data_IF_635981322591
#
_entry.id   IF_635981322591
#
_cell.length_a   1.000
_cell.length_b   1.000
_cell.length_c   1.000
_cell.angle_alpha   90.00
_cell.angle_beta   90.00
_cell.angle_gamma   90.00
#
_symmetry.space_group_name_H-M   'P 1'
#
loop_
_entity.id
_entity.type
_entity.pdbx_description
1 polymer ?
#
# COMPACT_ATOMS: atom_id res chain seq x y z
N UNK A 1 20.37 95.55 -40.67
CA UNK A 1 20.58 94.70 -41.61
C UNK A 1 20.66 93.27 -40.44
N UNK A 2 20.06 92.34 -40.83
CA UNK A 2 19.42 91.29 -39.59
C UNK A 2 20.69 90.57 -38.94
N UNK A 3 20.85 89.91 -38.05
CA UNK A 3 20.88 88.66 -37.71
C UNK A 3 20.50 88.20 -36.14
N UNK A 4 19.28 87.28 -35.70
CA UNK A 4 18.84 86.88 -34.83
C UNK A 4 20.10 85.43 -34.55
N UNK A 5 20.32 85.67 -32.96
CA UNK A 5 20.64 84.23 -32.50
C UNK A 5 20.62 84.30 -30.88
N UNK A 6 19.63 84.14 -30.22
CA UNK A 6 19.12 82.88 -29.63
C UNK A 6 20.25 82.59 -28.53
N UNK A 7 19.49 82.72 -27.41
CA UNK A 7 20.07 82.37 -25.69
C UNK A 7 19.17 81.16 -25.45
N UNK A 8 20.31 80.39 -24.90
CA UNK A 8 19.33 78.92 -24.79
C UNK A 8 19.77 78.75 -23.04
N UNK A 9 18.38 78.90 -22.37
CA UNK A 9 18.67 78.21 -21.22
C UNK A 9 18.87 76.67 -20.93
N UNK A 10 20.03 76.20 -20.26
CA UNK A 10 20.21 75.24 -19.99
C UNK A 10 18.98 74.87 -18.65
N UNK A 11 18.04 74.00 -19.20
CA UNK A 11 17.73 73.14 -18.35
C UNK A 11 17.96 71.70 -17.85
N UNK A 12 18.97 71.84 -16.29
CA UNK A 12 18.97 71.19 -15.67
C UNK A 12 17.59 70.01 -15.29
N UNK A 13 17.84 68.53 -16.00
CA UNK A 13 16.63 67.22 -15.61
C UNK A 13 16.96 67.04 -14.65
N UNK A 14 16.66 67.26 -13.51
CA UNK A 14 17.05 65.60 -12.02
C UNK A 14 16.00 64.52 -12.68
N UNK A 15 17.32 63.72 -12.95
CA UNK A 15 16.82 62.43 -13.00
C UNK A 15 16.48 61.65 -11.84
N UNK A 16 14.76 60.73 -11.46
CA UNK A 16 14.74 59.93 -10.77
C UNK A 16 15.54 58.66 -10.35
N UNK A 17 16.14 58.46 -9.72
CA UNK A 17 17.10 56.97 -9.33
C UNK A 17 15.81 56.28 -8.45
N UNK A 18 15.87 55.32 -9.84
CA UNK A 18 14.93 53.96 -9.51
C UNK A 18 15.85 53.10 -8.68
N UNK A 19 14.70 52.89 -7.70
CA UNK A 19 15.55 51.95 -6.54
C UNK A 19 15.38 50.74 -7.11
N UNK A 20 15.69 50.22 -7.67
CA UNK A 20 15.94 48.55 -8.06
C UNK A 20 15.74 47.70 -7.29
N UNK A 21 14.52 47.29 -6.73
CA UNK A 21 14.36 46.28 -5.40
C UNK A 21 14.79 44.88 -6.26
N UNK A 22 15.82 45.13 -5.24
CA UNK A 22 16.69 42.93 -6.01
C UNK A 22 15.36 42.12 -5.45
N UNK A 23 14.20 41.99 -6.35
CA UNK A 23 13.51 40.66 -6.81
C UNK A 23 14.43 39.61 -5.96
N UNK A 24 14.60 38.93 -5.32
CA UNK A 24 15.37 37.49 -4.99
C UNK A 24 14.54 36.40 -5.85
N UNK A 25 15.43 36.64 -7.52
CA UNK A 25 14.93 35.78 -8.21
C UNK A 25 14.70 34.12 -7.29
N UNK A 26 13.45 34.02 -7.16
CA UNK A 26 13.14 32.56 -6.81
C UNK A 26 13.40 31.58 -7.42
N UNK A 27 14.35 30.74 -7.23
CA UNK A 27 15.11 29.97 -8.44
C UNK A 27 13.95 28.69 -8.60
N UNK A 28 13.27 28.89 -9.73
CA UNK A 28 12.32 28.03 -9.67
C UNK A 28 12.77 26.37 -9.70
N UNK A 29 12.04 26.05 -8.40
CA UNK A 29 12.72 24.53 -8.19
C UNK A 29 11.61 23.88 -8.83
N UNK A 30 12.38 22.44 -9.62
CA UNK A 30 12.03 21.67 -10.47
C UNK A 30 11.03 20.98 -9.76
N UNK A 31 9.95 20.10 -10.66
CA UNK A 31 8.90 19.11 -10.13
C UNK A 31 9.47 18.25 -8.94
N UNK A 32 8.85 18.13 -7.98
CA UNK A 32 9.10 16.83 -7.04
C UNK A 32 8.86 15.67 -7.65
N UNK A 33 9.64 14.66 -7.86
CA UNK A 33 9.22 13.23 -8.48
C UNK A 33 8.81 12.33 -7.12
N UNK A 34 7.85 12.01 -7.36
CA UNK A 34 7.02 10.70 -6.28
C UNK A 34 7.02 9.78 -7.12
N UNK A 35 7.16 8.10 -6.47
CA UNK A 35 6.99 6.86 -7.66
C UNK A 35 6.20 6.03 -7.19
N UNK A 36 5.37 6.06 -7.62
CA UNK A 36 4.68 4.12 -6.90
C UNK A 36 5.28 2.99 -8.10
N UNK A 37 5.51 2.12 -6.50
CA UNK A 37 6.07 1.03 -7.38
C UNK A 37 5.36 -0.50 -6.84
N UNK A 38 4.55 -1.34 -8.07
CA UNK A 38 3.96 -2.66 -7.41
C UNK A 38 3.80 -3.33 -8.74
N UNK A 39 2.70 -4.31 -8.60
CA UNK A 39 2.94 -5.42 -9.49
C UNK A 39 1.85 -4.77 -10.73
N UNK A 40 2.16 -4.19 -11.68
CA UNK A 40 1.05 -3.61 -12.81
C UNK A 40 0.36 -4.10 -13.65
N UNK A 41 1.41 -5.29 -14.01
CA UNK A 41 1.19 -6.67 -14.53
C UNK A 41 1.15 -7.88 -13.63
N UNK A 42 1.16 -9.43 -14.27
CA UNK A 42 0.36 -10.58 -13.55
C UNK A 42 -0.43 -10.51 -12.86
N UNK A 43 -0.62 -11.52 -11.96
CA UNK A 43 -1.80 -12.08 -11.51
C UNK A 43 -2.08 -10.94 -10.44
N UNK A 44 -1.02 -10.59 -9.81
CA UNK A 44 -1.78 -9.23 -8.81
C UNK A 44 -1.48 -7.44 -9.55
N UNK A 45 -2.07 -7.57 -10.64
CA UNK A 45 -2.54 -6.33 -11.52
C UNK A 45 -3.23 -5.85 -10.68
N UNK A 46 -4.55 -6.21 -10.25
CA UNK A 46 -5.31 -5.56 -9.76
C UNK A 46 -4.78 -4.27 -8.50
N UNK A 47 -3.99 -4.99 -7.66
CA UNK A 47 -3.50 -4.44 -6.52
C UNK A 47 -2.72 -3.18 -6.76
N UNK A 48 -1.62 -3.41 -7.62
CA UNK A 48 -0.90 -2.68 -8.06
C UNK A 48 -2.02 -1.41 -9.05
N UNK A 49 -2.94 -1.63 -9.65
CA UNK A 49 -4.07 -0.75 -10.18
C UNK A 49 -4.33 0.30 -8.91
N UNK A 50 -4.84 -0.33 -7.68
CA UNK A 50 -5.37 -0.02 -6.71
C UNK A 50 -4.31 0.82 -5.88
N UNK A 51 -2.83 0.69 -5.75
CA UNK A 51 -1.89 1.23 -5.02
C UNK A 51 -2.12 2.66 -6.50
N UNK A 52 -1.82 2.39 -7.37
CA UNK A 52 -1.37 3.40 -8.74
C UNK A 52 -2.54 4.37 -8.58
N UNK A 53 -3.96 4.16 -8.58
CA UNK A 53 -5.02 5.29 -8.42
C UNK A 53 -4.85 5.89 -6.98
N UNK A 54 -4.59 5.45 -6.36
CA UNK A 54 -4.49 5.92 -4.68
C UNK A 54 -3.56 7.11 -5.19
N UNK A 55 -2.00 6.69 -5.31
CA UNK A 55 -1.17 7.99 -5.26
C UNK A 55 -1.42 8.81 -6.83
N UNK A 56 -1.79 8.39 -7.45
CA UNK A 56 -2.43 9.59 -8.56
C UNK A 56 -3.53 10.59 -8.11
N UNK A 57 -4.56 9.85 -7.56
CA UNK A 57 -5.01 10.86 -6.79
C UNK A 57 -4.50 12.13 -6.53
N UNK A 58 -3.76 11.40 -5.14
CA UNK A 58 -2.84 12.47 -4.21
C UNK A 58 -2.09 13.16 -4.64
N UNK A 59 -1.54 13.08 -5.71
CA UNK A 59 -0.98 14.06 -7.02
C UNK A 59 -1.45 14.58 -7.53
N UNK A 60 -3.17 14.12 -8.18
CA UNK A 60 -3.84 15.35 -8.33
C UNK A 60 -4.12 16.33 -7.53
N UNK A 61 -4.96 15.62 -6.60
CA UNK A 61 -4.98 17.10 -5.23
C UNK A 61 -4.21 17.60 -4.86
N UNK A 62 -2.83 17.10 -4.19
CA UNK A 62 -1.71 17.97 -3.89
C UNK A 62 -1.32 19.02 -4.90
N UNK A 63 -1.22 18.83 -6.64
CA UNK A 63 -0.77 19.62 -7.75
C UNK A 63 -2.25 20.73 -7.67
N UNK A 64 -3.52 20.47 -7.65
CA UNK A 64 -4.59 21.16 -7.76
C UNK A 64 -4.32 22.31 -6.48
N UNK A 65 -3.85 21.64 -5.21
CA UNK A 65 -3.49 22.60 -4.34
C UNK A 65 -2.22 23.58 -4.00
N UNK A 66 -1.71 23.62 -5.50
CA UNK A 66 -0.16 24.38 -5.41
C UNK A 66 1.10 23.56 -5.31
N UNK A 67 1.05 22.08 -4.90
CA UNK A 67 1.72 21.20 -4.42
C UNK A 67 2.45 21.40 -3.44
N UNK A 68 3.54 20.55 -3.11
CA UNK A 68 4.39 20.51 -1.55
C UNK A 68 5.35 21.43 -1.59
N UNK A 69 4.96 22.21 -0.97
CA UNK A 69 6.88 23.20 -0.99
C UNK A 69 6.73 23.93 -1.95
N UNK A 70 5.32 24.26 -2.64
CA UNK A 70 5.52 25.00 -3.61
C UNK A 70 6.01 24.68 -4.88
N UNK A 71 6.06 23.45 -5.63
CA UNK A 71 6.41 22.31 -6.44
C UNK A 71 5.31 21.37 -6.59
N UNK A 72 5.74 21.15 -8.26
CA UNK A 72 4.78 20.38 -8.38
C UNK A 72 4.79 18.94 -8.48
N UNK A 73 4.46 17.55 -7.95
CA UNK A 73 4.47 16.02 -7.98
C UNK A 73 4.49 15.85 -9.08
N UNK A 74 5.38 15.30 -10.20
CA UNK A 74 5.18 14.24 -11.04
C UNK A 74 5.47 12.61 -10.52
N UNK A 75 4.33 12.05 -10.87
CA UNK A 75 4.52 10.79 -10.92
C UNK A 75 5.17 9.66 -11.70
N UNK A 76 6.09 8.71 -11.20
CA UNK A 76 7.17 8.13 -12.00
C UNK A 76 6.14 6.59 -11.34
N UNK A 77 5.95 5.43 -12.59
CA UNK A 77 5.66 4.36 -12.42
C UNK A 77 6.60 3.24 -12.47
N UNK A 78 6.79 1.61 -11.52
CA UNK A 78 7.62 0.99 -11.78
C UNK A 78 6.93 -0.59 -11.25
N UNK A 79 6.83 -1.39 -12.71
CA UNK A 79 6.48 -2.56 -12.46
C UNK A 79 6.95 -3.36 -12.17
N UNK A 80 7.16 -4.07 -10.95
CA UNK A 80 7.85 -5.28 -10.19
C UNK A 80 6.81 -6.42 -10.45
N UNK A 81 5.99 -6.64 -10.82
CA UNK A 81 5.07 -7.99 -11.32
C UNK A 81 5.20 -9.09 -9.98
N UNK A 82 5.36 -8.36 -8.85
CA UNK A 82 5.79 -8.93 -7.73
C UNK A 82 6.99 -9.77 -7.72
N UNK A 83 7.86 -9.50 -8.47
CA UNK A 83 9.46 -10.57 -8.68
C UNK A 83 10.06 -9.84 -7.85
N UNK A 84 10.84 -10.50 -6.55
CA UNK A 84 11.92 -9.79 -6.26
C UNK A 84 13.26 -9.16 -6.78
N UNK A 85 13.34 -10.24 -7.70
CA UNK A 85 14.51 -9.23 -8.78
C UNK A 85 14.23 -8.35 -9.53
N UNK A 86 13.13 -8.49 -10.15
CA UNK A 86 12.44 -7.09 -10.96
C UNK A 86 12.37 -5.94 -9.76
N UNK A 87 11.92 -6.14 -8.52
CA UNK A 87 11.70 -4.92 -7.96
C UNK A 87 13.09 -4.54 -7.66
N UNK A 88 14.17 -4.88 -7.51
CA UNK A 88 15.53 -4.23 -7.28
C UNK A 88 15.85 -4.01 -8.41
N UNK A 89 15.82 -4.26 -9.60
CA UNK A 89 15.99 -3.44 -10.90
C UNK A 89 14.80 -2.29 -11.10
N UNK A 90 13.98 -2.40 -10.62
CA UNK A 90 13.03 -1.22 -10.67
C UNK A 90 13.20 0.22 -9.20
N UNK A 91 13.56 -0.39 -8.31
CA UNK A 91 14.01 0.44 -7.67
C UNK A 91 15.74 1.13 -7.62
N UNK A 92 16.25 0.26 -8.28
CA UNK A 92 17.30 0.97 -8.69
C UNK A 92 17.06 2.66 -10.08
N UNK A 93 15.91 1.68 -10.98
CA UNK A 93 15.23 3.11 -11.99
C UNK A 93 14.67 3.80 -10.96
N UNK A 94 14.19 3.94 -9.68
CA UNK A 94 13.78 4.85 -9.68
C UNK A 94 14.83 5.50 -8.86
N UNK A 95 15.45 5.20 -7.92
CA UNK A 95 16.89 6.01 -7.45
C UNK A 95 17.35 6.80 -8.28
N UNK A 96 17.86 6.17 -9.13
CA UNK A 96 18.40 6.92 -10.44
C UNK A 96 17.49 7.83 -11.35
N UNK A 97 16.52 7.88 -11.50
CA UNK A 97 15.26 8.70 -11.36
C UNK A 97 15.48 9.89 -10.33
N UNK A 98 16.06 10.04 -9.42
CA UNK A 98 15.63 10.51 -7.78
C UNK A 98 14.26 11.30 -7.44
N UNK A 99 13.86 9.90 -7.68
CA UNK A 99 12.99 10.01 -6.64
C UNK A 99 12.88 10.09 -5.42
N UNK A 100 11.53 11.43 -4.12
CA UNK A 100 12.22 11.39 -3.09
C UNK A 100 11.64 10.50 -2.57
N UNK A 101 10.37 9.36 -2.92
CA UNK A 101 9.55 8.37 -2.21
C UNK A 101 9.06 8.20 -3.40
N UNK A 102 9.60 6.65 -2.77
CA UNK A 102 8.18 4.99 -2.84
C UNK A 102 7.44 5.04 -2.29
N UNK A 103 5.85 5.09 -2.70
CA UNK A 103 4.47 4.51 -2.33
C UNK A 103 4.74 3.28 -3.01
N UNK A 104 5.42 2.37 -1.80
CA UNK A 104 5.00 0.46 -2.43
C UNK A 104 6.36 0.09 -1.66
N UNK A 105 6.19 -1.67 -2.00
CA UNK A 105 5.97 -1.85 -2.94
C UNK A 105 4.40 -2.72 -2.49
N UNK A 106 3.38 -3.89 -3.43
CA UNK A 106 2.71 -4.42 -2.56
C UNK A 106 2.92 -5.87 -2.03
N UNK A 107 3.53 -6.44 -2.79
CA UNK A 107 4.38 -8.08 -2.18
C UNK A 107 5.79 -7.91 -1.05
N UNK A 108 5.53 -8.20 -0.39
CA UNK A 108 6.71 -8.19 0.93
C UNK A 108 7.86 -8.82 -0.25
N UNK A 109 7.87 -9.84 -0.52
CA UNK A 109 9.03 -10.20 -1.57
C UNK A 109 10.06 -9.17 -2.24
N UNK A 110 8.96 -8.35 -2.56
CA UNK A 110 9.46 -7.29 -3.65
C UNK A 110 9.81 -6.01 -2.39
N UNK A 111 9.08 -5.82 -1.52
CA UNK A 111 9.13 -4.53 -0.57
C UNK A 111 10.67 -4.70 0.39
N UNK A 112 10.87 -5.78 1.07
CA UNK A 112 11.98 -6.60 1.50
C UNK A 112 13.61 -5.84 0.94
N UNK A 113 13.64 -6.70 -0.33
CA UNK A 113 14.87 -6.44 -1.57
C UNK A 113 15.24 -5.28 -1.79
N UNK A 114 14.22 -4.52 -1.98
CA UNK A 114 13.76 -2.94 -3.06
C UNK A 114 13.91 -1.71 -1.93
N UNK A 115 13.74 -2.22 -0.55
CA UNK A 115 13.99 -1.44 0.67
C UNK A 115 15.81 -1.02 1.00
N UNK A 116 16.28 -2.37 0.85
CA UNK A 116 17.64 -2.04 0.89
C UNK A 116 18.50 -1.28 -0.20
N UNK A 117 18.15 -1.38 -1.46
CA UNK A 117 18.42 -0.28 -2.44
C UNK A 117 17.91 1.09 -2.22
N UNK A 118 16.34 1.19 -1.97
CA UNK A 118 16.24 2.53 -1.32
C UNK A 118 17.25 3.59 -0.07
N UNK A 119 17.73 2.42 0.87
CA UNK A 119 18.45 2.84 1.93
C UNK A 119 19.79 3.44 1.01
N UNK A 120 20.43 2.80 0.38
CA UNK A 120 21.46 3.05 -0.16
C UNK A 120 21.74 3.90 -0.76
N UNK A 121 20.57 4.31 -1.70
CA UNK A 121 20.46 5.17 -2.62
C UNK A 121 19.67 6.57 -1.99
N UNK A 122 19.61 6.62 -0.70
CA UNK A 122 18.80 7.89 0.20
C UNK A 122 17.62 7.71 -0.42
N UNK A 123 16.47 6.77 -0.52
CA UNK A 123 15.27 7.09 -1.20
C UNK A 123 14.21 6.16 0.05
N UNK A 124 13.28 7.58 0.39
CA UNK A 124 11.99 6.74 1.48
C UNK A 124 11.17 5.92 0.58
N UNK A 125 10.79 4.99 1.55
CA UNK A 125 9.77 3.87 0.85
C UNK A 125 8.69 4.01 1.50
N UNK A 126 7.60 3.62 1.64
CA UNK A 126 6.60 4.00 2.66
C UNK A 126 5.32 3.02 1.88
N UNK A 127 5.42 2.03 2.20
CA UNK A 127 4.50 0.70 1.90
C UNK A 127 2.69 0.69 1.74
N UNK A 128 2.26 0.65 1.32
CA UNK A 128 0.69 0.62 1.59
C UNK A 128 -0.10 -0.73 1.76
N UNK A 129 0.96 -1.81 1.56
CA UNK A 129 0.24 -2.94 1.69
C UNK A 129 1.10 -4.04 2.12
N UNK A 130 2.72 -4.07 2.22
CA UNK A 130 3.71 -4.86 2.49
C UNK A 130 3.34 -5.32 4.22
N UNK A 131 3.01 -6.39 4.60
CA UNK A 131 2.47 -6.76 5.48
C UNK A 131 3.80 -7.50 6.51
N UNK A 132 4.61 -8.02 5.94
CA UNK A 132 5.34 -8.91 6.68
C UNK A 132 6.36 -8.26 7.49
N UNK A 133 6.53 -8.73 9.05
CA UNK A 133 7.25 -8.46 10.18
C UNK A 133 8.54 -7.81 9.15
N UNK A 134 9.04 -8.51 8.87
CA UNK A 134 10.54 -7.83 8.03
C UNK A 134 10.73 -6.68 7.37
N UNK A 135 9.57 -6.63 6.94
CA UNK A 135 9.87 -5.44 6.06
C UNK A 135 10.14 -3.85 6.85
N UNK A 136 10.13 -4.00 8.36
CA UNK A 136 10.66 -3.16 9.09
C UNK A 136 11.02 -3.41 10.50
N UNK A 137 11.66 -4.70 10.42
CA UNK A 137 12.62 -5.24 11.18
C UNK A 137 13.72 -5.35 11.01
N UNK A 138 13.89 -5.67 9.52
CA UNK A 138 14.82 -5.71 8.78
C UNK A 138 15.43 -4.37 8.12
N UNK A 139 14.50 -3.59 8.47
CA UNK A 139 14.39 -2.19 7.79
C UNK A 139 15.24 -1.01 8.32
N UNK A 140 15.21 -0.19 7.11
CA UNK A 140 16.62 0.78 8.04
C UNK A 140 15.37 2.32 8.20
N UNK A 141 16.36 3.39 8.24
CA UNK A 141 15.39 4.71 8.11
C UNK A 141 14.62 4.95 7.48
N UNK A 142 14.85 4.50 6.25
CA UNK A 142 13.59 5.12 5.25
C UNK A 142 12.41 3.97 4.95
N UNK A 143 12.17 2.67 6.10
CA UNK A 143 11.23 2.40 5.94
C UNK A 143 9.82 2.20 6.85
N UNK A 144 8.84 2.17 6.07
CA UNK A 144 7.63 2.80 6.58
C UNK A 144 6.11 2.28 6.05
N UNK A 145 5.16 1.54 6.97
CA UNK A 145 3.97 1.16 6.32
C UNK A 145 2.41 1.95 6.57
N UNK A 146 1.79 2.19 5.91
CA UNK A 146 0.41 3.07 6.21
C UNK A 146 -0.86 1.68 6.63
N UNK A 147 -0.35 0.43 6.18
CA UNK A 147 -0.91 -0.83 6.41
C UNK A 147 -0.52 -1.49 7.56
N UNK A 148 -1.51 -2.68 8.41
CA UNK A 148 -0.33 -3.09 9.82
C UNK A 148 0.08 -4.10 9.25
N UNK A 149 0.06 -5.65 10.47
CA UNK A 149 1.45 -6.57 10.16
C UNK A 149 0.91 -8.04 10.26
N UNK A 150 1.39 -8.28 9.86
CA UNK A 150 1.15 -10.23 9.56
C UNK A 150 0.77 -10.76 11.06
N UNK A 151 2.37 -10.30 11.71
CA UNK A 151 2.22 -10.49 13.45
C UNK A 151 1.25 -10.25 14.22
N UNK A 152 0.28 -9.08 13.52
CA UNK A 152 -1.03 -8.53 14.32
C UNK A 152 -1.84 -9.48 13.52
N UNK A 153 -2.47 -9.48 12.35
CA UNK A 153 -3.42 -9.88 11.43
C UNK A 153 -3.29 -11.53 12.07
N UNK A 154 -2.06 -12.39 11.84
CA UNK A 154 -2.37 -13.62 12.29
C UNK A 154 -2.85 -13.54 13.60
N UNK A 155 -2.63 -12.88 14.61
CA UNK A 155 -2.83 -12.81 15.88
C UNK A 155 -4.42 -12.97 16.41
N UNK A 156 -4.71 -11.85 15.37
CA UNK A 156 -6.32 -11.70 14.99
C UNK A 156 -7.34 -13.45 14.68
N UNK A 157 -6.42 -13.98 13.29
CA UNK A 157 -7.21 -14.71 12.54
C UNK A 157 -7.15 -15.55 13.33
N UNK A 158 -5.96 -16.65 13.81
CA UNK A 158 -5.92 -17.49 14.41
C UNK A 158 -6.53 -17.45 15.97
N UNK A 159 -6.87 -16.78 16.67
CA UNK A 159 -7.81 -16.46 17.80
C UNK A 159 -9.21 -16.90 17.53
N UNK A 160 -9.48 -15.83 15.98
CA UNK A 160 -10.85 -16.35 15.28
C UNK A 160 -11.22 -17.77 15.24
N UNK A 161 -10.40 -18.23 14.66
CA UNK A 161 -10.27 -19.79 14.07
C UNK A 161 -10.31 -20.53 15.48
N UNK A 162 -9.20 -20.47 16.21
CA UNK A 162 -9.64 -21.44 17.58
C UNK A 162 -10.90 -21.38 18.07
N UNK A 163 -11.42 -20.18 18.52
CA UNK A 163 -12.70 -20.06 18.96
C UNK A 163 -13.95 -20.49 18.18
N UNK A 164 -13.92 -19.92 17.14
CA UNK A 164 -15.32 -19.77 15.91
C UNK A 164 -14.77 -21.24 15.76
N UNK A 165 -14.15 -22.17 15.42
CA UNK A 165 -13.50 -23.57 14.52
C UNK A 165 -13.51 -24.50 15.51
N UNK A 166 -13.65 -24.36 16.77
CA UNK A 166 -13.01 -25.25 17.85
C UNK A 166 -13.16 -26.61 17.30
N UNK A 167 -12.95 -27.55 17.26
CA UNK A 167 -12.95 -29.34 17.53
C UNK A 167 -13.07 -29.14 15.76
N UNK A 168 -12.85 -28.19 14.65
CA UNK A 168 -13.11 -28.47 13.62
C UNK A 168 -11.68 -28.87 13.12
N UNK A 169 -11.48 -29.39 11.90
CA UNK A 169 -10.18 -30.14 11.21
C UNK A 169 -9.83 -28.88 10.12
N UNK A 170 -8.78 -28.01 10.60
CA UNK A 170 -8.47 -26.82 9.69
C UNK A 170 -7.27 -27.16 9.09
N UNK A 171 -6.66 -27.14 7.67
CA UNK A 171 -5.98 -26.62 6.87
C UNK A 171 -5.11 -25.80 7.25
N UNK A 172 -4.16 -25.70 7.34
CA UNK A 172 -2.87 -24.07 6.87
C UNK A 172 -2.21 -24.40 5.48
N UNK A 173 -2.68 -23.35 4.36
CA UNK A 173 -1.67 -23.82 3.49
C UNK A 173 -1.23 -22.61 3.10
N UNK A 174 -0.22 -22.06 2.29
CA UNK A 174 0.46 -20.95 1.81
C UNK A 174 1.42 -21.32 0.74
N UNK A 175 1.70 -19.84 -0.06
CA UNK A 175 2.55 -19.79 -1.76
C UNK A 175 4.25 -20.14 -1.38
N UNK A 176 4.21 -20.45 0.10
CA UNK A 176 6.05 -20.27 0.27
C UNK A 176 6.77 -19.08 0.04
N UNK A 177 5.94 -17.48 -0.87
CA UNK A 177 5.97 -16.41 -0.71
C UNK A 177 6.66 -15.76 0.93
N UNK A 178 7.28 -14.77 0.74
CA UNK A 178 7.45 -14.19 2.39
C UNK A 178 6.35 -13.66 2.75
N UNK A 179 5.25 -13.44 2.12
CA UNK A 179 3.79 -12.39 2.69
C UNK A 179 2.77 -14.26 3.25
N UNK A 180 2.78 -15.24 1.74
CA UNK A 180 1.84 -16.40 2.20
C UNK A 180 2.30 -17.07 3.69
N UNK A 181 3.42 -17.56 3.20
CA UNK A 181 3.91 -18.14 4.60
C UNK A 181 3.98 -17.66 5.70
N UNK A 182 4.63 -15.93 5.79
CA UNK A 182 4.86 -15.37 7.28
C UNK A 182 3.31 -15.36 7.87
N UNK A 183 2.21 -14.97 7.15
CA UNK A 183 1.14 -15.02 7.52
C UNK A 183 -0.07 -16.34 7.68
N UNK A 184 0.56 -16.99 7.57
CA UNK A 184 -0.08 -18.49 7.90
C UNK A 184 0.88 -19.16 8.88
N UNK A 185 2.30 -18.83 9.01
CA UNK A 185 2.71 -19.36 10.11
C UNK A 185 2.27 -18.34 11.69
N UNK A 186 2.33 -16.99 11.55
CA UNK A 186 1.74 -16.40 12.58
C UNK A 186 0.38 -16.91 12.73
N UNK A 187 -0.59 -17.09 11.90
CA UNK A 187 -1.62 -17.45 11.82
C UNK A 187 -1.92 -18.94 12.55
N UNK A 188 -1.06 -20.19 12.45
CA UNK A 188 -1.39 -21.00 12.74
C UNK A 188 -0.85 -20.58 13.90
N UNK A 189 0.65 -20.39 14.89
CA UNK A 189 0.86 -20.15 15.83
C UNK A 189 0.56 -19.52 16.48
N UNK A 190 -0.97 -18.82 16.34
CA UNK A 190 -1.93 -18.36 17.36
C UNK A 190 -2.86 -18.83 16.98
N UNK A 191 -3.34 -19.67 16.33
CA UNK A 191 -4.43 -20.80 16.59
C UNK A 191 -4.00 -21.86 17.52
N UNK A 192 -2.76 -22.46 17.41
CA UNK A 192 -2.57 -23.52 18.29
C UNK A 192 -2.24 -23.08 19.66
N UNK A 193 -1.97 -21.81 19.95
CA UNK A 193 -1.65 -21.30 21.37
C UNK A 193 -3.11 -20.59 22.05
N UNK A 194 -4.44 -21.05 21.13
CA UNK A 194 -5.78 -20.95 21.35
C UNK A 194 -6.21 -22.32 21.14
N UNK A 195 -5.30 -23.18 21.41
CA UNK A 195 -5.55 -24.95 21.44
C UNK A 195 -6.68 -25.60 20.56
N UNK A 196 -5.78 -25.40 19.36
CA UNK A 196 -6.70 -25.56 17.81
C UNK A 196 -5.36 -25.54 17.02
N UNK A 197 -5.50 -27.10 16.89
CA UNK A 197 -4.01 -27.54 16.48
C UNK A 197 -4.42 -27.92 14.89
N UNK A 198 -3.58 -27.19 13.96
CA UNK A 198 -4.16 -27.49 12.38
C UNK A 198 -3.72 -29.03 11.88
N UNK A 199 -4.81 -29.94 11.28
CA UNK A 199 -4.64 -31.15 10.85
C UNK A 199 -3.41 -31.35 9.86
N UNK A 200 -3.49 -30.37 9.14
CA UNK A 200 -3.11 -30.29 7.98
C UNK A 200 -1.77 -28.65 7.63
N UNK A 201 -0.56 -28.53 7.41
CA UNK A 201 0.43 -27.57 7.13
C UNK A 201 0.73 -28.18 5.94
N UNK A 202 0.67 -27.01 4.86
CA UNK A 202 1.22 -27.92 3.12
C UNK A 202 1.33 -26.63 3.05
N UNK A 203 2.45 -26.55 1.71
CA UNK A 203 2.54 -25.44 0.52
C UNK A 203 1.86 -25.80 -0.52
N UNK A 204 1.52 -24.68 -1.05
CA UNK A 204 1.10 -24.98 -2.57
C UNK A 204 2.23 -24.32 -3.70
N UNK A 205 1.60 -24.38 -4.90
CA UNK A 205 2.82 -23.71 -5.80
C UNK A 205 2.00 -22.43 -6.19
N UNK A 206 2.27 -20.95 -6.58
CA UNK A 206 1.59 -20.47 -7.12
C UNK A 206 1.87 -20.49 -8.80
N UNK A 207 0.66 -20.21 -9.32
CA UNK A 207 0.78 -19.66 -11.04
C UNK A 207 -0.02 -21.15 -11.49
N UNK A 208 -0.04 -22.44 -10.79
CA UNK A 208 -1.18 -23.41 -11.34
C UNK A 208 -2.46 -22.86 -11.64
N UNK A 209 -3.03 -23.82 -12.56
CA UNK A 209 -4.33 -23.93 -12.99
C UNK A 209 -4.96 -24.99 -12.20
N UNK A 210 -4.39 -26.30 -12.03
CA UNK A 210 -4.97 -27.36 -11.46
C UNK A 210 -4.41 -27.72 -9.87
N UNK A 211 -5.61 -27.35 -8.78
CA UNK A 211 -4.69 -27.40 -7.55
C UNK A 211 -5.17 -29.07 -7.27
N UNK A 212 -6.10 -29.61 -8.11
CA UNK A 212 -6.45 -31.32 -8.11
C UNK A 212 -6.06 -32.05 -6.68
N UNK A 213 -5.21 -31.87 -6.54
CA UNK A 213 -3.79 -32.75 -5.88
C UNK A 213 -3.72 -32.08 -4.81
N UNK A 214 -3.74 -30.66 -4.50
CA UNK A 214 -3.70 -30.21 -2.57
C UNK A 214 -5.09 -30.76 -2.08
N UNK A 215 -6.24 -30.49 -3.08
CA UNK A 215 -7.41 -30.53 -2.92
C UNK A 215 -8.02 -32.15 -2.45
N UNK A 216 -7.41 -32.89 -2.90
CA UNK A 216 -7.83 -34.45 -2.77
C UNK A 216 -7.17 -34.55 -1.27
N UNK A 217 -5.66 -34.05 -1.19
CA UNK A 217 -4.92 -34.33 -0.10
C UNK A 217 -6.07 -33.70 1.24
N UNK A 218 -6.91 -32.77 1.08
CA UNK A 218 -7.68 -31.92 1.96
C UNK A 218 -8.56 -32.31 2.22
N UNK A 219 -9.34 -33.37 1.17
CA UNK A 219 -10.77 -33.97 0.85
C UNK A 219 -10.33 -35.62 1.87
N UNK A 220 -8.99 -35.93 1.00
CA UNK A 220 -8.57 -37.11 2.29
C UNK A 220 -8.09 -37.26 3.70
N UNK A 221 -8.03 -35.96 4.42
CA UNK A 221 -7.91 -35.26 5.66
C UNK A 221 -8.96 -34.59 6.05
N UNK A 222 -10.40 -34.82 5.37
CA UNK A 222 -11.42 -34.70 5.62
C UNK A 222 -11.44 -32.97 6.73
N UNK A 223 -10.87 -32.21 5.79
CA UNK A 223 -11.15 -30.47 6.23
C UNK A 223 -11.86 -29.83 6.53
N UNK A 224 -12.00 -29.32 7.41
CA UNK A 224 -13.58 -28.34 7.63
C UNK A 224 -13.44 -26.64 7.07
N UNK A 225 -12.05 -26.50 7.21
CA UNK A 225 -11.48 -25.00 7.37
C UNK A 225 -9.90 -25.01 6.68
N UNK A 226 -9.62 -24.67 5.64
CA UNK A 226 -8.87 -23.95 4.97
C UNK A 226 -8.27 -22.70 5.03
N UNK A 227 -7.39 -21.92 5.84
CA UNK A 227 -6.85 -21.12 6.00
C UNK A 227 -5.65 -21.16 5.19
N UNK A 228 -5.75 -20.13 4.19
CA UNK A 228 -4.60 -19.52 2.90
C UNK A 228 -4.30 -18.52 3.16
N UNK A 229 -2.41 -18.36 3.84
CA UNK A 229 -1.52 -17.53 3.37
C UNK A 229 -1.17 -17.50 2.13
N UNK A 230 -1.69 -16.45 1.21
CA UNK A 230 -1.32 -15.93 -0.19
C UNK A 230 -2.34 -15.67 -0.90
N UNK A 231 -2.72 -15.44 -1.92
CA UNK A 231 -2.87 -13.91 -3.00
C UNK A 231 -4.65 -14.81 -3.45
N UNK A 232 -5.52 -14.05 -3.69
CA UNK A 232 -6.60 -13.88 -4.50
C UNK A 232 -7.22 -15.54 -5.83
N UNK A 233 -5.98 -15.25 -6.46
CA UNK A 233 -5.95 -16.28 -7.51
C UNK A 233 -6.04 -17.61 -7.59
N UNK A 234 -5.13 -18.12 -6.33
CA UNK A 234 -5.38 -19.37 -5.80
C UNK A 234 -6.10 -19.74 -5.25
N UNK A 235 -6.40 -18.94 -4.00
CA UNK A 235 -7.52 -18.95 -3.18
C UNK A 235 -8.59 -19.42 -3.76
N UNK A 236 -9.60 -18.93 -4.81
CA UNK A 236 -10.35 -18.63 -5.67
C UNK A 236 -10.71 -19.88 -6.05
N UNK A 237 -9.62 -20.37 -7.21
CA UNK A 237 -9.13 -21.96 -7.65
C UNK A 237 -9.23 -22.84 -6.48
N UNK A 238 -8.36 -22.67 -5.56
CA UNK A 238 -8.74 -23.92 -4.76
C UNK A 238 -9.94 -24.22 -3.83
N UNK A 239 -10.34 -22.87 -3.86
CA UNK A 239 -12.29 -23.05 -3.05
C UNK A 239 -13.07 -23.83 -4.08
N UNK A 240 -12.76 -23.04 -5.25
CA UNK A 240 -13.69 -23.57 -6.08
C UNK A 240 -13.69 -25.45 -6.37
N UNK A 241 -12.57 -25.63 -6.79
CA UNK A 241 -12.34 -26.99 -6.94
C UNK A 241 -12.31 -27.85 -5.63
N UNK A 242 -12.64 -27.66 -4.64
CA UNK A 242 -13.25 -27.66 -3.45
C UNK A 242 -13.86 -28.03 -3.29
N UNK A 243 -15.50 -27.09 -3.90
CA UNK A 243 -16.32 -27.45 -3.66
C UNK A 243 -17.01 -28.76 -5.14
N UNK A 244 -16.26 -28.24 -6.05
CA UNK A 244 -16.23 -28.94 -7.30
C UNK A 244 -16.15 -30.17 -7.00
N UNK A 245 -15.19 -30.70 -5.93
CA UNK A 245 -14.48 -32.19 -5.27
C UNK A 245 -15.85 -32.96 -4.12
N UNK A 246 -17.01 -32.26 -3.95
CA UNK A 246 -17.74 -31.97 -2.68
C UNK A 246 -17.45 -31.57 -1.34
N UNK A 247 -16.24 -30.94 -1.29
CA UNK A 247 -16.30 -30.48 0.50
C UNK A 247 -16.65 -29.56 0.96
N UNK A 248 -17.69 -29.69 2.16
CA UNK A 248 -17.62 -28.76 2.76
C UNK A 248 -16.97 -27.84 3.59
N UNK A 249 -15.85 -27.01 3.35
CA UNK A 249 -15.11 -26.58 4.00
C UNK A 249 -15.43 -24.57 3.64
N UNK A 250 -14.80 -24.21 4.31
CA UNK A 250 -14.79 -23.01 4.83
C UNK A 250 -13.36 -22.00 4.24
N UNK A 251 -13.47 -20.83 3.53
CA UNK A 251 -11.78 -20.60 3.47
C UNK A 251 -11.52 -19.15 3.91
N UNK A 252 -10.46 -19.32 4.41
CA UNK A 252 -10.52 -18.23 5.41
C UNK A 252 -8.80 -17.79 4.86
N UNK A 253 -8.95 -16.43 4.58
CA UNK A 253 -7.56 -15.77 4.21
C UNK A 253 -7.54 -14.70 4.69
N UNK A 254 -6.34 -13.98 4.20
CA UNK A 254 -5.74 -12.57 4.41
C UNK A 254 -5.93 -11.18 3.67
N UNK A 255 -5.65 -10.18 4.13
CA UNK A 255 -5.70 -9.01 3.12
C UNK A 255 -5.60 -9.41 1.55
N UNK A 256 -4.97 -10.18 1.55
CA UNK A 256 -4.78 -10.43 -0.03
C UNK A 256 -5.99 -11.10 -0.80
N UNK A 257 -7.23 -11.31 -0.10
CA UNK A 257 -8.20 -11.73 -0.56
C UNK A 257 -9.02 -10.49 -0.98
N UNK A 258 -8.69 -9.38 -0.58
CA UNK A 258 -10.13 -8.00 -0.88
C UNK A 258 -10.00 -7.56 -1.98
N UNK A 259 -10.50 -7.90 -2.94
CA UNK A 259 -10.47 -7.65 -4.40
C UNK A 259 -11.81 -8.65 -5.52
N UNK A 260 -12.76 -7.66 -6.10
CA UNK A 260 -13.50 -8.18 -6.51
C UNK A 260 -13.05 -9.87 -7.60
N UNK A 261 -11.98 -9.57 -8.11
CA UNK A 261 -11.25 -10.81 -8.85
C UNK A 261 -11.63 -11.84 -8.23
N UNK A 262 -11.09 -12.29 -6.55
CA UNK A 262 -11.29 -13.43 -5.61
C UNK A 262 -13.03 -14.09 -6.21
N UNK A 263 -14.15 -13.23 -6.40
CA UNK A 263 -15.02 -13.82 -6.36
C UNK A 263 -15.49 -13.74 -7.80
N UNK A 264 -14.74 -12.72 -9.18
CA UNK A 264 -14.70 -13.69 -10.59
C UNK A 264 -14.08 -15.14 -10.55
N UNK A 265 -13.20 -15.51 -9.84
CA UNK A 265 -12.44 -16.99 -9.80
C UNK A 265 -13.20 -17.79 -9.14
N UNK A 266 -13.68 -17.65 -7.70
CA UNK A 266 -14.41 -18.73 -6.86
C UNK A 266 -15.64 -18.69 -7.73
N UNK A 267 -16.59 -17.68 -7.93
CA UNK A 267 -17.89 -17.78 -8.23
C UNK A 267 -18.90 -17.82 -6.83
N UNK A 268 -19.72 -18.97 -7.13
CA UNK A 268 -20.56 -19.31 -5.73
C UNK A 268 -20.07 -19.82 -4.82
N UNK A 269 -19.04 -20.79 -5.11
CA UNK A 269 -17.77 -22.05 -4.72
C UNK A 269 -17.24 -20.61 -3.40
N UNK A 270 -17.41 -19.42 -3.48
CA UNK A 270 -16.51 -18.55 -2.32
C UNK A 270 -17.45 -17.89 -1.65
N UNK A 271 -18.49 -18.36 -1.34
CA UNK A 271 -19.72 -18.01 -0.76
C UNK A 271 -19.42 -18.19 1.09
N UNK A 272 -19.36 -17.15 1.73
CA UNK A 272 -18.93 -17.92 3.26
C UNK A 272 -17.08 -17.96 3.66
N UNK A 273 -16.58 -17.57 2.51
CA UNK A 273 -15.57 -17.22 2.54
C UNK A 273 -15.28 -16.23 3.35
N UNK A 274 -14.20 -16.32 4.53
CA UNK A 274 -13.90 -15.00 5.26
C UNK A 274 -12.66 -14.42 4.94
N UNK A 275 -12.06 -13.34 5.19
CA UNK A 275 -11.05 -12.71 5.44
C UNK A 275 -10.48 -11.65 6.12
N UNK A 276 -9.45 -11.52 6.64
CA UNK A 276 -8.94 -10.19 7.62
C UNK A 276 -8.66 -9.32 6.89
N UNK A 277 -9.31 -8.21 7.39
CA UNK A 277 -8.52 -6.59 6.68
C UNK A 277 -8.92 -5.43 7.57
N UNK A 278 -8.16 -4.32 7.67
CA UNK A 278 -8.70 -3.65 8.69
C UNK A 278 -10.20 -3.20 8.14
N UNK A 279 -10.54 -2.11 9.00
CA UNK A 279 -12.30 -1.22 8.81
C UNK A 279 -12.35 -0.61 7.53
N UNK A 280 -13.07 -1.29 6.73
CA UNK A 280 -13.09 -0.01 5.17
C UNK A 280 -13.18 1.46 5.53
N UNK A 281 -11.87 2.02 5.08
CA UNK A 281 -12.00 3.39 4.82
C UNK A 281 -12.75 4.12 4.26
N UNK A 282 -13.51 3.84 3.70
CA UNK A 282 -14.27 4.14 2.63
C UNK A 282 -15.84 5.13 3.03
N UNK A 283 -15.56 4.09 4.59
CA UNK A 283 -16.92 4.37 5.33
C UNK A 283 -16.42 5.55 6.14
N UNK A 284 -15.42 5.84 6.67
CA UNK A 284 -14.51 6.95 7.25
C UNK A 284 -15.16 8.58 6.68
N UNK A 285 -15.61 9.69 7.74
CA UNK A 285 -16.12 11.01 7.21
C UNK A 285 -15.22 11.50 6.51
N UNK A 286 -14.14 11.37 6.88
CA UNK A 286 -12.95 12.01 6.34
C UNK A 286 -12.38 11.47 5.06
N UNK A 287 -12.60 10.17 4.48
CA UNK A 287 -12.39 9.80 3.59
C UNK A 287 -13.47 10.31 2.29
N UNK A 288 -14.77 11.20 2.80
CA UNK A 288 -15.96 10.83 2.08
C UNK A 288 -15.45 11.87 0.89
N UNK A 289 -15.01 12.65 0.88
CA UNK A 289 -14.53 13.96 -0.35
C UNK A 289 -13.51 13.00 -1.30
N UNK A 290 -12.33 12.24 -0.92
CA UNK A 290 -11.60 11.75 -1.81
C UNK A 290 -12.25 10.50 -2.15
N UNK A 291 -13.17 9.80 -1.56
CA UNK A 291 -13.84 9.00 -2.47
C UNK A 291 -15.01 9.37 -3.64
N UNK A 292 -15.60 10.46 -3.42
CA UNK A 292 -16.22 11.40 -4.06
C UNK A 292 -15.12 11.17 -5.40
N UNK A 293 -14.34 12.06 -5.62
CA UNK A 293 -13.14 12.53 -5.96
C UNK A 293 -12.87 11.32 -7.03
N UNK A 294 -12.16 9.91 -6.47
CA UNK A 294 -12.36 8.57 -7.06
C UNK A 294 -13.65 7.81 -7.90
N UNK A 295 -14.51 8.07 -7.45
CA UNK A 295 -15.82 8.29 -8.04
C UNK A 295 -16.19 8.90 -9.30
N UNK A 296 -16.18 10.32 -9.22
CA UNK A 296 -15.88 11.53 -10.23
C UNK A 296 -15.26 10.81 -11.53
N UNK A 297 -14.10 9.89 -11.05
CA UNK A 297 -13.16 9.33 -12.05
C UNK A 297 -13.60 8.41 -12.89
N UNK A 298 -14.85 7.57 -12.09
CA UNK A 298 -14.98 6.06 -12.65
C UNK A 298 -14.47 5.12 -11.84
N UNK A 299 -13.45 5.28 -10.47
CA UNK A 299 -12.46 4.18 -10.14
C UNK A 299 -13.28 4.29 -8.36
N UNK A 300 -13.37 3.13 -8.41
CA UNK A 300 -13.93 2.65 -7.19
C UNK A 300 -12.47 2.07 -6.04
N UNK A 301 -12.36 3.41 -5.20
CA UNK A 301 -11.18 3.13 -4.44
C UNK A 301 -11.17 1.73 -3.70
N UNK A 302 -11.38 0.70 -3.49
CA UNK A 302 -11.24 -0.47 -2.81
C UNK A 302 -9.66 -1.11 -2.76
N UNK A 303 -9.69 -1.88 -1.37
CA UNK A 303 -8.35 -2.26 -1.08
C UNK A 303 -7.37 -1.35 -0.36
N UNK A 304 -6.14 -1.31 -1.40
CA UNK A 304 -5.23 -0.84 -1.50
C UNK A 304 -5.07 0.94 -1.54
N UNK A 305 -6.11 1.41 -2.32
CA UNK A 305 -6.40 2.66 -2.52
C UNK A 305 -6.15 3.58 -2.01
N UNK A 306 -6.98 3.52 -0.91
CA UNK A 306 -6.50 5.01 0.19
C UNK A 306 -5.60 4.84 1.13
N UNK A 307 -5.12 3.50 0.99
CA UNK A 307 -3.77 3.09 1.67
C UNK A 307 -2.86 4.49 1.33
N UNK A 308 -2.67 3.80 -0.07
CA UNK A 308 -1.51 4.89 -0.99
C UNK A 308 -1.92 6.44 -1.21
N UNK A 309 -3.17 6.49 -1.12
CA UNK A 309 -3.15 8.21 -0.96
C UNK A 309 -2.85 8.64 0.84
N UNK A 310 -3.04 7.80 1.68
CA UNK A 310 -2.99 8.38 2.75
C UNK A 310 -1.40 8.22 3.20
N UNK A 311 -0.54 7.39 2.36
CA UNK A 311 1.01 7.40 2.38
C UNK A 311 1.53 8.79 1.75
N UNK A 312 0.83 8.72 0.67
CA UNK A 312 1.16 10.13 0.21
C UNK A 312 0.83 11.32 0.96
N UNK A 313 -0.56 11.30 1.76
CA UNK A 313 -0.69 12.53 2.65
C UNK A 313 0.52 12.98 3.57
N UNK A 314 1.01 11.34 4.35
CA UNK A 314 1.80 11.64 5.53
C UNK A 314 3.00 12.29 5.10
N UNK A 315 3.55 11.58 3.84
CA UNK A 315 4.71 12.24 3.40
C UNK A 315 4.87 13.48 2.92
N UNK A 316 3.80 14.31 2.07
CA UNK A 316 3.88 15.43 2.18
C UNK A 316 3.76 16.35 3.37
N UNK A 317 2.90 16.08 3.97
CA UNK A 317 2.50 16.78 5.17
C UNK A 317 4.23 16.90 6.02
N UNK A 318 5.01 15.65 6.31
CA UNK A 318 5.93 15.44 6.95
C UNK A 318 6.87 16.31 5.74
N UNK A 319 7.35 16.34 4.78
CA UNK A 319 7.77 17.12 3.74
C UNK A 319 7.72 18.71 3.94
N UNK A 320 5.91 19.11 4.37
CA UNK A 320 5.67 20.38 4.48
C UNK A 320 6.59 20.59 5.72
N UNK A 321 6.31 19.89 6.80
CA UNK A 321 6.67 20.29 8.52
C UNK A 321 8.64 20.40 8.77
N UNK A 322 9.03 19.29 8.03
CA UNK A 322 10.83 19.52 7.56
C UNK A 322 11.00 20.93 6.41
N UNK A 323 10.04 21.26 5.98
CA UNK A 323 10.36 22.20 5.02
C UNK A 323 11.45 22.19 4.03
N UNK A 324 11.29 20.52 3.80
CA UNK A 324 12.16 19.89 2.72
C UNK A 324 11.53 18.65 2.42
N UNK A 325 12.46 18.13 0.91
CA UNK A 325 12.04 16.99 -0.09
C UNK A 325 13.47 15.86 0.29
N UNK A 326 14.22 16.66 1.28
CA UNK A 326 15.41 15.30 1.50
C UNK A 326 14.85 14.00 2.49
N UNK A 327 14.94 12.54 1.69
CA UNK A 327 14.11 11.58 2.16
C UNK A 327 14.69 11.95 3.71
N UNK A 328 15.47 11.39 3.95
CA UNK A 328 16.19 11.13 5.55
C UNK A 328 15.67 12.54 6.52
N UNK A 329 15.48 13.58 6.49
CA UNK A 329 14.96 14.42 6.86
C UNK A 329 13.28 14.33 7.31
N UNK A 330 12.63 14.24 5.77
CA UNK A 330 11.52 14.02 5.76
C UNK A 330 10.79 12.68 6.91
N UNK A 331 11.84 11.52 6.50
CA UNK A 331 11.57 10.21 7.66
C UNK A 331 11.74 10.41 8.83
N UNK A 332 12.63 11.65 9.73
CA UNK A 332 12.81 11.75 10.80
C UNK A 332 12.00 12.63 11.77
N UNK A 333 11.27 13.40 10.32
CA UNK A 333 10.04 13.87 10.78
C UNK A 333 8.78 13.01 10.96
N UNK A 334 8.56 12.47 9.94
CA UNK A 334 7.43 11.18 10.14
C UNK A 334 7.83 10.04 11.17
N UNK A 335 8.78 10.10 12.22
CA UNK A 335 8.59 9.41 12.95
C UNK A 335 8.73 9.90 14.42
N UNK A 336 9.43 11.41 14.31
CA UNK A 336 9.31 12.18 15.45
C UNK A 336 7.86 13.22 15.80
N UNK A 337 6.96 13.14 14.56
CA UNK A 337 5.77 13.59 14.68
C UNK A 337 4.82 12.97 14.39
N UNK A 338 3.49 13.27 14.71
CA UNK A 338 2.01 12.82 15.04
C UNK A 338 1.35 13.22 15.67
N UNK A 339 -0.07 12.80 15.63
CA UNK A 339 -0.68 12.12 14.36
C UNK A 339 -0.77 13.02 13.60
N UNK A 340 -0.61 12.18 12.49
CA UNK A 340 -1.06 12.56 10.58
C UNK A 340 -2.12 12.68 10.09
N UNK A 341 -2.62 13.58 10.14
CA UNK A 341 -4.16 13.61 9.33
C UNK A 341 -4.49 12.65 8.18
N UNK A 342 -4.74 11.81 8.03
CA UNK A 342 -5.18 11.05 6.79
C UNK A 342 -6.65 10.92 6.45
N UNK A 343 -6.73 9.94 5.08
CA UNK A 343 -8.31 9.54 5.08
C UNK A 343 -8.17 8.18 5.60
N UNK A 344 -7.36 7.57 6.20
CA UNK A 344 -7.41 6.72 7.19
C UNK A 344 -7.80 7.23 8.41
N UNK A 345 -8.00 8.43 8.76
CA UNK A 345 -7.47 8.97 10.07
C UNK A 345 -6.19 9.53 10.85
N UNK A 346 -6.34 9.17 12.34
CA UNK A 346 -5.08 9.93 12.37
C UNK A 346 -3.98 8.56 12.09
N UNK A 347 -2.54 8.77 11.84
CA UNK A 347 -1.70 7.92 11.76
C UNK A 347 -0.23 8.56 12.97
N UNK A 348 0.13 7.21 13.11
CA UNK A 348 1.50 7.85 14.12
C UNK A 348 2.51 6.59 13.89
N UNK A 349 3.63 6.67 13.96
CA UNK A 349 4.88 5.82 13.56
C UNK A 349 5.32 5.18 15.02
N UNK A 350 5.96 4.44 14.38
CA UNK A 350 6.79 3.49 15.70
C UNK A 350 8.53 4.03 15.20
N UNK A 351 9.00 3.49 16.46
CA UNK A 351 10.50 3.66 16.06
C UNK A 351 10.90 2.66 15.05
N UNK A 352 10.33 1.93 14.17
CA UNK A 352 10.51 1.01 13.07
C UNK A 352 9.97 1.42 11.88
N UNK A 353 8.86 2.41 11.86
CA UNK A 353 8.12 2.91 11.18
C UNK A 353 6.97 2.34 10.54
N UNK A 354 6.55 1.50 11.63
CA UNK A 354 5.25 0.43 11.87
C UNK A 354 4.19 1.78 12.36
N UNK A 355 2.67 1.54 11.85
CA UNK A 355 1.42 2.69 12.35
C UNK A 355 1.54 1.98 13.60
N UNK A 356 1.17 2.83 14.67
CA UNK A 356 0.33 2.62 15.74
C UNK A 356 -0.63 2.26 15.96
N UNK A 357 -1.50 2.05 15.28
CA UNK A 357 -2.70 1.27 15.85
C UNK A 357 -3.27 0.28 14.62
N UNK A 358 -3.21 -1.03 14.87
CA UNK A 358 -3.72 -2.04 14.08
C UNK A 358 -5.34 -1.97 13.94
N UNK A 359 -6.12 -2.09 13.09
CA UNK A 359 -7.36 -2.68 12.84
C UNK A 359 -7.95 -3.74 12.05
N UNK A 360 -7.23 -4.53 12.22
CA UNK A 360 -7.57 -5.95 11.41
C UNK A 360 -9.45 -6.28 12.17
N UNK A 361 -9.98 -6.49 11.35
CA UNK A 361 -11.24 -7.24 11.45
C UNK A 361 -11.77 -8.45 10.58
N UNK A 362 -12.66 -8.99 10.96
CA UNK A 362 -13.19 -10.09 9.99
C UNK A 362 -14.16 -9.51 8.93
N UNK A 363 -14.11 -9.98 7.34
CA UNK A 363 -14.97 -9.83 6.54
C UNK A 363 -15.99 -11.40 5.96
N UNK A 364 -16.81 -11.24 5.40
CA UNK A 364 -17.83 -12.22 4.82
C UNK A 364 -17.62 -12.06 3.80
N UNK A 365 -17.80 -12.86 2.40
CA UNK A 365 -18.05 -13.03 1.34
C UNK A 365 -19.29 -13.50 1.05
N UNK A 366 -20.12 -12.78 0.87
CA UNK A 366 -21.88 -12.74 0.12
C UNK A 366 -22.18 -12.68 -0.73
N UNK A 367 -22.83 -13.04 -2.00
CA UNK A 367 -23.35 -12.82 -2.99
C UNK A 367 -22.29 -11.26 -4.12
N UNK A 368 -21.50 -12.05 -4.04
CA UNK A 368 -20.56 -10.98 -5.14
C UNK A 368 -20.08 -9.97 -4.18
N UNK A 369 -19.91 -9.82 -3.16
CA UNK A 369 -19.20 -8.86 -2.04
C UNK A 369 -18.69 -9.41 -0.68
N UNK A 370 -18.44 -8.46 -0.57
CA UNK A 370 -17.94 -8.30 1.41
C UNK A 370 -18.29 -8.06 2.16
N UNK A 371 -18.54 -7.85 3.04
CA UNK A 371 -18.99 -7.01 4.73
C UNK A 371 -17.81 -7.84 5.47
N UNK A 372 -18.45 -6.44 6.76
CA UNK A 372 -17.27 -6.58 7.79
C UNK A 372 -18.30 -7.59 9.23
N UNK A 373 -17.65 -8.08 9.59
CA UNK A 373 -18.91 -9.01 10.73
C UNK A 373 -18.19 -9.03 12.04
N UNK A 374 -16.96 -8.29 12.47
CA UNK A 374 -16.56 -8.76 13.30
C UNK A 374 -15.73 -7.12 13.78
#
# INVERSE_FOLDING_TARGET
MTIQRRTLLGATVAAPAILSAGGASAQARGPIRIAMAGPLTGANATFGAQIREGVNQAVLDFNAAGGVLGQQLVMETGDDACDPRQAVSVANQLAGRQAKVVIGHYCSGSSIPASKVYTEEGVLQISPASTNPRYTDEGAWNTFRTCGRDDQQGVVAGKYIAERFKGKRVAVLHDNSAYGKGLADETKKAMNAGGLTETLYAAYTPGERDYNAVVSRLKAANIDVIYLGGYHTEAGLIIRQAKEQGMNCTLIGGDALTTSEFWQISGAAGEGSMMTFPSDPRKRPQAAEVVARFKARNVEPEGFALYSYAATQIWAAAAAKANTVDARKVADAMKASGPWQTVLGPISFDRKGDVTVPDFVFYVWKNGAYAEVS
#
